data_IF_358532974924
#
_entry.id   IF_358532974924
#
_cell.length_a   1.000
_cell.length_b   1.000
_cell.length_c   1.000
_cell.angle_alpha   90.00
_cell.angle_beta   90.00
_cell.angle_gamma   90.00
#
_symmetry.space_group_name_H-M   'P 1'
#
loop_
_entity.id
_entity.type
_entity.pdbx_description
1 polymer ?
#
# COMPACT_ATOMS: atom_id res chain seq x y z
N UNK A 1 8.20 3.85 12.51
CA UNK A 1 7.81 2.76 11.34
C UNK A 1 8.61 3.88 10.27
N UNK A 2 9.48 3.01 8.88
CA UNK A 2 9.06 3.43 7.96
C UNK A 2 8.20 3.58 6.83
N UNK A 3 8.13 5.10 6.28
CA UNK A 3 6.89 5.45 5.87
C UNK A 3 7.18 5.25 4.59
N UNK A 4 7.15 4.74 3.37
CA UNK A 4 7.61 4.57 1.89
C UNK A 4 6.20 5.38 1.33
N UNK A 5 6.77 6.30 0.75
CA UNK A 5 5.93 7.41 -0.22
C UNK A 5 6.18 7.40 -1.67
N UNK A 6 5.09 7.34 -2.61
CA UNK A 6 5.70 6.99 -3.81
C UNK A 6 4.88 8.48 -4.51
N UNK A 7 5.12 8.94 -6.08
CA UNK A 7 4.55 9.28 -6.49
C UNK A 7 5.23 9.67 -8.02
N UNK A 8 4.01 10.27 -8.86
CA UNK A 8 4.72 10.08 -10.50
C UNK A 8 6.01 11.27 -10.65
N UNK A 9 5.83 11.69 -9.60
CA UNK A 9 6.81 12.97 -9.56
C UNK A 9 7.04 13.63 -8.31
N UNK A 10 7.77 14.49 -8.00
CA UNK A 10 7.89 15.40 -6.64
C UNK A 10 6.71 16.74 -6.45
N UNK A 11 5.78 16.78 -7.12
CA UNK A 11 4.26 17.70 -7.28
C UNK A 11 3.65 16.77 -6.75
N UNK A 12 3.39 15.34 -6.59
CA UNK A 12 2.37 13.96 -6.66
C UNK A 12 2.86 13.71 -4.65
N UNK A 13 3.71 14.44 -4.07
CA UNK A 13 3.57 14.18 -2.74
C UNK A 13 3.35 15.06 -1.96
N UNK A 14 1.73 15.48 -1.58
CA UNK A 14 1.50 16.32 -0.72
C UNK A 14 1.91 15.94 0.42
N UNK A 15 1.98 17.15 1.69
CA UNK A 15 2.12 16.99 3.20
C UNK A 15 3.19 16.19 3.65
N UNK A 16 4.15 16.35 2.50
CA UNK A 16 5.53 15.04 2.49
C UNK A 16 6.32 15.36 3.90
N UNK A 17 5.84 16.94 4.48
CA UNK A 17 6.68 17.22 5.40
C UNK A 17 5.71 16.60 6.83
N UNK A 18 4.51 16.61 6.96
CA UNK A 18 3.83 15.69 8.01
C UNK A 18 4.05 14.42 8.04
N UNK A 19 4.42 13.81 7.16
CA UNK A 19 4.64 12.09 7.01
C UNK A 19 6.11 11.87 7.09
N UNK A 20 7.19 13.02 7.13
CA UNK A 20 8.53 13.05 7.47
C UNK A 20 8.69 13.21 9.04
N UNK A 21 7.55 14.12 9.63
CA UNK A 21 7.85 14.56 11.13
C UNK A 21 6.67 12.74 11.73
N UNK A 22 5.78 12.46 10.86
CA UNK A 22 5.32 11.43 11.89
C UNK A 22 6.14 10.24 11.38
N UNK A 23 7.08 9.93 10.89
CA UNK A 23 8.30 8.72 10.27
C UNK A 23 8.76 8.78 11.58
N UNK A 24 9.43 10.16 11.32
CA UNK A 24 10.42 10.39 12.52
C UNK A 24 10.30 10.35 13.62
N UNK A 25 9.09 10.95 14.17
CA UNK A 25 9.09 11.10 15.84
C UNK A 25 8.13 9.42 16.39
N UNK A 26 8.07 8.24 15.30
CA UNK A 26 7.89 6.53 15.39
C UNK A 26 9.25 6.63 15.28
N UNK A 27 10.58 6.74 15.26
CA UNK A 27 11.86 6.74 15.43
C UNK A 27 12.34 5.79 13.43
N UNK A 28 11.66 6.17 13.02
CA UNK A 28 11.79 5.54 11.12
C UNK A 28 11.85 6.67 10.48
N UNK A 29 12.06 6.80 9.40
CA UNK A 29 11.96 7.92 8.33
C UNK A 29 11.38 7.80 7.23
N UNK A 30 11.23 8.68 6.31
CA UNK A 30 10.69 9.20 5.32
C UNK A 30 11.20 8.54 3.99
N UNK A 31 10.90 7.85 3.12
CA UNK A 31 11.50 6.82 2.14
C UNK A 31 10.72 7.39 0.66
N UNK A 32 11.03 8.56 0.20
CA UNK A 32 10.74 9.24 -0.95
C UNK A 32 10.96 8.26 -2.03
N UNK A 33 10.01 7.92 -3.33
CA UNK A 33 9.99 7.21 -4.45
C UNK A 33 9.10 7.69 -5.46
N UNK A 34 9.89 8.32 -6.74
CA UNK A 34 9.08 9.28 -7.80
C UNK A 34 9.24 8.43 -8.98
N UNK A 35 8.33 7.92 -9.75
CA UNK A 35 8.67 7.67 -10.99
C UNK A 35 9.53 7.96 -12.35
N UNK A 36 9.75 9.44 -11.99
CA UNK A 36 10.76 10.28 -12.93
C UNK A 36 12.14 10.36 -12.39
N UNK A 37 11.98 9.99 -11.30
CA UNK A 37 13.30 10.33 -10.35
C UNK A 37 13.03 11.75 -9.96
N UNK A 38 12.56 13.01 -9.87
CA UNK A 38 12.71 13.81 -9.85
C UNK A 38 12.84 14.26 -7.67
N UNK A 39 12.54 13.27 -7.31
CA UNK A 39 12.79 13.52 -5.95
C UNK A 39 12.96 11.88 -5.51
N UNK A 40 14.05 11.76 -4.55
CA UNK A 40 14.23 10.38 -3.91
C UNK A 40 14.63 9.44 -5.07
N UNK A 41 13.76 8.13 -4.85
CA UNK A 41 14.67 7.11 -5.12
C UNK A 41 13.37 7.20 -6.44
N UNK A 42 14.29 6.87 -8.00
CA UNK A 42 13.88 7.02 -9.15
C UNK A 42 12.92 5.27 -9.94
N UNK A 43 11.77 5.66 -9.53
CA UNK A 43 11.04 4.10 -9.75
C UNK A 43 9.72 4.16 -9.10
N UNK A 44 8.92 3.19 -8.83
CA UNK A 44 7.73 3.06 -7.90
C UNK A 44 8.00 2.57 -6.53
N UNK A 45 6.93 3.15 -5.45
CA UNK A 45 7.29 2.82 -4.06
C UNK A 45 7.35 1.39 -4.25
N UNK A 46 6.98 0.34 -4.80
CA UNK A 46 6.92 -1.02 -4.57
C UNK A 46 8.69 -1.65 -4.52
N UNK A 47 9.40 -0.95 -5.59
CA UNK A 47 10.79 -0.91 -5.92
C UNK A 47 11.45 -0.69 -4.91
N UNK A 48 11.24 0.63 -4.31
CA UNK A 48 12.14 0.90 -3.58
C UNK A 48 11.60 0.05 -1.97
N UNK A 49 10.69 -0.35 -1.73
CA UNK A 49 10.55 -1.44 -0.58
C UNK A 49 11.27 -2.36 -0.97
N UNK A 50 11.06 -2.64 -2.27
CA UNK A 50 11.98 -4.13 -2.46
C UNK A 50 14.08 -3.70 -2.21
N UNK A 51 14.12 -3.00 -2.83
CA UNK A 51 15.94 -2.13 -2.77
C UNK A 51 16.12 -2.56 -1.23
N UNK A 52 14.96 -1.64 -0.09
CA UNK A 52 15.75 -1.79 0.91
C UNK A 52 15.45 -3.17 2.13
N UNK A 53 14.76 -4.10 1.38
CA UNK A 53 14.44 -5.21 1.67
C UNK A 53 15.96 -6.15 1.20
N UNK A 54 16.19 -6.08 0.30
CA UNK A 54 17.26 -6.72 -0.83
C UNK A 54 18.40 -6.15 -0.11
N UNK A 55 18.34 -5.06 0.70
CA UNK A 55 19.52 -4.29 1.15
C UNK A 55 19.76 -4.87 3.05
N UNK A 56 19.17 -5.93 3.24
CA UNK A 56 18.73 -6.78 4.27
C UNK A 56 18.10 -5.59 5.34
N UNK A 57 17.11 -4.36 4.94
CA UNK A 57 16.43 -4.33 6.05
C UNK A 57 15.02 -5.10 6.56
N UNK A 58 14.57 -5.22 7.43
CA UNK A 58 13.57 -6.82 7.64
C UNK A 58 12.34 -5.58 8.56
N UNK A 59 11.46 -5.44 7.80
CA UNK A 59 9.91 -5.03 8.66
C UNK A 59 9.14 -6.37 9.01
N UNK A 60 8.27 -6.23 10.05
CA UNK A 60 7.75 -7.37 10.84
C UNK A 60 6.21 -6.95 9.97
N UNK A 61 5.86 -6.10 8.92
CA UNK A 61 4.21 -6.09 8.21
C UNK A 61 4.70 -4.74 8.15
N UNK A 62 3.74 -4.83 6.86
CA UNK A 62 3.66 -3.89 5.59
C UNK A 62 1.92 -3.02 5.60
N UNK A 63 1.91 -1.88 5.90
CA UNK A 63 0.34 -0.94 6.46
C UNK A 63 0.32 -0.20 5.22
N UNK A 64 -0.55 -0.26 4.09
CA UNK A 64 -0.59 0.09 2.19
C UNK A 64 -2.25 0.63 2.23
N UNK A 65 -2.04 1.35 1.36
CA UNK A 65 -3.20 2.33 0.37
C UNK A 65 -2.42 2.78 -0.37
N UNK A 66 -3.47 3.07 -1.32
CA UNK A 66 -2.79 3.10 -2.80
C UNK A 66 -3.73 2.49 -4.01
N UNK A 67 -3.15 2.81 -5.29
CA UNK A 67 -3.91 2.72 -6.27
C UNK A 67 -3.75 1.02 -6.23
N UNK A 68 -5.37 0.45 -7.02
CA UNK A 68 -4.96 -1.47 -7.08
C UNK A 68 -3.46 -2.37 -7.36
N UNK A 69 -3.19 -1.27 -8.31
CA UNK A 69 -2.17 -2.09 -9.14
C UNK A 69 -0.91 -2.17 -8.32
N UNK A 70 -0.84 -0.47 -7.45
CA UNK A 70 0.39 -0.76 -6.72
C UNK A 70 0.27 -1.65 -5.51
N UNK A 71 -1.06 -2.18 -4.78
CA UNK A 71 -1.48 -2.62 -4.05
C UNK A 71 -0.86 -4.60 -4.29
N UNK A 72 -1.51 -4.73 -5.68
CA UNK A 72 -1.39 -5.89 -6.26
C UNK A 72 -0.34 -6.37 -6.35
N UNK A 73 1.03 -5.25 -6.60
CA UNK A 73 2.34 -5.31 -7.05
C UNK A 73 3.10 -5.31 -5.15
N UNK A 74 2.62 -4.84 -4.14
CA UNK A 74 3.02 -5.28 -2.69
C UNK A 74 2.58 -6.19 -2.46
N UNK A 75 1.27 -7.37 -2.77
CA UNK A 75 0.95 -8.10 -2.29
C UNK A 75 1.74 -9.37 -3.18
N UNK A 76 2.61 -9.10 -4.15
CA UNK A 76 3.55 -10.43 -5.14
C UNK A 76 4.76 -9.90 -4.08
N UNK A 77 5.16 -8.96 -3.70
CA UNK A 77 6.43 -8.87 -2.88
C UNK A 77 6.41 -9.19 -1.39
N UNK A 78 5.02 -8.58 -0.78
CA UNK A 78 4.42 -9.38 0.01
C UNK A 78 5.44 -11.06 -0.04
N UNK A 79 4.60 -11.52 -0.63
CA UNK A 79 4.63 -13.06 -0.92
C UNK A 79 6.26 -13.91 -1.14
N UNK A 80 6.85 -13.18 -1.71
CA UNK A 80 7.76 -13.70 -2.31
C UNK A 80 8.99 -13.22 -0.66
N UNK A 81 8.95 -12.60 -0.29
CA UNK A 81 9.60 -11.46 0.77
C UNK A 81 9.15 -12.41 2.12
N UNK A 82 8.06 -13.07 2.36
CA UNK A 82 7.50 -13.49 3.70
C UNK A 82 6.94 -12.00 4.32
N UNK A 83 7.36 -10.78 3.97
CA UNK A 83 6.18 -10.04 4.35
C UNK A 83 5.15 -10.14 4.45
N UNK A 84 4.48 -9.66 5.87
CA UNK A 84 2.92 -10.07 6.06
C UNK A 84 2.39 -8.76 6.09
N UNK A 85 0.97 -8.38 5.58
CA UNK A 85 0.52 -7.13 5.66
C UNK A 85 -0.81 -6.96 5.39
N UNK A 86 -1.31 -5.47 5.24
CA UNK A 86 -2.92 -5.03 5.07
C UNK A 86 -2.97 -4.33 3.76
N UNK A 87 -3.93 -3.81 3.42
CA UNK A 87 -3.84 -3.25 2.52
C UNK A 87 -5.14 -2.65 2.46
N UNK A 88 -5.51 -1.05 2.57
CA UNK A 88 -6.76 -0.35 2.79
C UNK A 88 -7.27 -0.40 1.28
N UNK A 89 -8.47 -0.99 0.83
CA UNK A 89 -8.88 -0.85 -0.65
C UNK A 89 -9.42 0.28 -0.64
N UNK A 90 -9.81 0.69 -2.00
CA UNK A 90 -10.90 1.71 -2.38
C UNK A 90 -11.65 1.03 -3.67
N UNK A 91 -12.85 1.29 -3.58
CA UNK A 91 -13.62 0.14 -4.95
C UNK A 91 -14.47 1.38 -4.83
N UNK A 92 -15.30 1.26 -5.96
CA UNK A 92 -16.60 1.86 -6.19
C UNK A 92 -17.44 1.33 -5.24
N UNK A 93 -18.63 2.68 -4.68
CA UNK A 93 -18.94 2.68 -3.33
C UNK A 93 -20.21 3.18 -4.25
N UNK A 94 -21.60 2.59 -4.17
CA UNK A 94 -22.86 3.08 -4.27
C UNK A 94 -23.57 3.67 -2.65
N UNK A 95 -24.01 2.87 -2.15
CA UNK A 95 -24.75 3.22 -0.64
C UNK A 95 -23.57 3.28 0.77
N UNK A 96 -22.38 2.73 -0.04
CA UNK A 96 -21.41 2.49 1.21
C UNK A 96 -21.93 1.73 2.71
N UNK A 97 -23.13 0.94 2.80
CA UNK A 97 -23.51 0.12 3.96
C UNK A 97 -23.87 -1.25 3.55
N UNK A 98 -23.62 -1.51 2.25
CA UNK A 98 -23.28 -2.95 2.22
C UNK A 98 -24.84 -3.46 1.06
N UNK A 99 -25.52 -2.29 0.98
CA UNK A 99 -27.32 -2.49 0.09
C UNK A 99 -26.82 -2.69 -1.15
N UNK A 100 -25.94 -1.89 -1.75
CA UNK A 100 -25.98 -2.04 -3.17
C UNK A 100 -24.77 -3.20 -4.27
N UNK A 101 -24.42 -3.58 -3.07
CA UNK A 101 -23.17 -4.61 -3.23
C UNK A 101 -22.21 -4.46 -4.51
N UNK A 102 -22.27 -2.84 -4.74
CA UNK A 102 -21.33 -2.34 -6.10
C UNK A 102 -20.01 -2.16 -5.33
N UNK A 103 -19.26 -2.16 -4.31
CA UNK A 103 -18.41 -2.23 -3.22
C UNK A 103 -17.05 -3.60 -3.17
N UNK A 104 -17.88 -4.46 -4.00
CA UNK A 104 -17.51 -5.98 -3.94
C UNK A 104 -16.00 -6.35 -4.47
N UNK A 105 -15.07 -7.08 -3.71
CA UNK A 105 -14.05 -7.40 -3.50
C UNK A 105 -13.77 -8.96 -3.66
N UNK A 106 -12.94 -9.14 -5.24
CA UNK A 106 -12.59 -10.50 -5.03
C UNK A 106 -11.71 -11.22 -4.09
N UNK A 107 -12.26 -12.46 -3.29
CA UNK A 107 -11.97 -13.07 -2.13
C UNK A 107 -11.13 -14.44 -2.25
N UNK A 108 -9.65 -14.96 -1.56
CA UNK A 108 -9.42 -15.99 -2.01
C UNK A 108 -10.35 -17.34 -1.96
N UNK A 109 -11.67 -17.36 -1.45
CA UNK A 109 -12.05 -18.05 -1.18
C UNK A 109 -13.22 -18.84 -1.65
N UNK A 110 -13.30 -17.35 -3.29
CA UNK A 110 -13.64 -17.56 -4.25
C UNK A 110 -15.44 -17.33 -3.71
N UNK A 111 -15.50 -16.42 -2.73
CA UNK A 111 -16.47 -15.45 -2.44
C UNK A 111 -16.24 -14.25 -2.89
N UNK A 112 -17.04 -13.08 -2.75
CA UNK A 112 -17.07 -11.25 -2.81
C UNK A 112 -17.17 -11.48 -1.24
N UNK A 113 -16.39 -10.26 -0.77
CA UNK A 113 -16.36 -9.53 0.08
C UNK A 113 -17.00 -7.90 -0.03
N UNK A 114 -17.45 -7.53 0.43
CA UNK A 114 -18.13 -6.01 0.53
C UNK A 114 -16.80 -5.28 1.43
N UNK A 115 -16.13 -4.17 0.28
CA UNK A 115 -15.52 -3.45 1.10
C UNK A 115 -16.02 -2.38 2.11
N UNK A 116 -17.19 -1.66 1.88
CA UNK A 116 -17.76 -1.03 2.76
C UNK A 116 -18.41 -1.70 4.07
N UNK A 117 -18.26 -3.07 4.32
CA UNK A 117 -19.08 -3.72 5.53
C UNK A 117 -17.61 -4.90 5.87
N UNK A 118 -17.21 -5.90 4.67
CA UNK A 118 -16.09 -6.55 5.49
C UNK A 118 -14.85 -5.86 5.38
N UNK A 119 -15.00 -4.65 4.61
CA UNK A 119 -13.14 -3.84 4.82
C UNK A 119 -13.42 -2.78 5.82
N UNK A 120 -12.67 -1.22 5.37
CA UNK A 120 -11.72 -1.18 3.51
C UNK A 120 -10.41 -2.11 3.57
N UNK A 121 -9.88 -2.89 5.08
CA UNK A 121 -8.87 -2.90 5.22
C UNK A 121 -8.31 -4.40 5.31
N UNK A 122 -8.23 -5.06 4.17
CA UNK A 122 -8.23 -7.06 3.69
C UNK A 122 -6.16 -6.94 4.11
N UNK A 123 -6.02 -8.63 4.57
CA UNK A 123 -4.75 -8.71 4.42
C UNK A 123 -4.04 -9.07 2.82
N UNK A 124 -3.33 -8.47 2.57
CA UNK A 124 -2.86 -8.88 1.12
C UNK A 124 -3.05 -10.48 0.76
N UNK A 125 -2.92 -11.19 1.68
CA UNK A 125 -3.01 -12.86 1.11
C UNK A 125 -4.99 -13.24 1.15
N UNK A 126 -5.50 -12.50 1.10
CA UNK A 126 -6.98 -12.67 1.37
C UNK A 126 -7.67 -12.06 0.24
N UNK A 127 -6.78 -11.06 -0.69
CA UNK A 127 -7.54 -10.61 -1.52
C UNK A 127 -7.34 -11.20 -3.00
N UNK A 128 -7.83 -11.47 -3.63
CA UNK A 128 -7.52 -11.61 -5.27
C UNK A 128 -7.51 -10.97 -6.42
N UNK A 129 -5.80 -10.48 -5.95
CA UNK A 129 -5.60 -9.09 -7.19
C UNK A 129 -5.50 -9.19 -8.34
#
# INVERSE_FOLDING_TARGET
FDLFYGGRTSRDLPRRDDFARLATASGGRLVIATEDGSEGFRGRVTEALAAELDAGRAYRASLSCGPMPMLAALARLAAERGLPGEAALETEMGCGFGACLGCAVPHVSGRFALCCQDGPVFRLDEVRW
#
